data_IF_771997012800
#
_entry.id   IF_771997012800
#
_cell.length_a   1.000
_cell.length_b   1.000
_cell.length_c   1.000
_cell.angle_alpha   90.00
_cell.angle_beta   90.00
_cell.angle_gamma   90.00
#
_symmetry.space_group_name_H-M   'P 1'
#
loop_
_entity.id
_entity.type
_entity.pdbx_description
1 polymer ?
#
# COMPACT_ATOMS: atom_id res chain seq x y z
N UNK A 1 25.26 4.15 -7.09
CA UNK A 1 23.87 3.64 -6.57
C UNK A 1 23.12 4.91 -6.12
N UNK A 2 21.76 4.19 -6.25
CA UNK A 2 20.85 6.10 -5.60
C UNK A 2 20.35 5.84 -4.70
N UNK A 3 19.98 7.24 -4.11
CA UNK A 3 19.58 7.80 -3.09
C UNK A 3 18.44 6.56 -2.32
N UNK A 4 18.86 5.85 -1.27
CA UNK A 4 18.05 5.34 -0.64
C UNK A 4 16.70 5.45 -0.49
N UNK A 5 16.92 7.28 0.24
CA UNK A 5 15.91 7.92 0.54
C UNK A 5 15.07 7.78 -0.12
N UNK A 6 15.42 8.39 -1.24
CA UNK A 6 14.73 8.50 -2.91
C UNK A 6 13.41 7.29 -2.93
N UNK A 7 14.40 5.80 -2.92
CA UNK A 7 13.24 4.99 -2.84
C UNK A 7 12.31 4.32 -2.25
N UNK A 8 12.61 4.52 -0.68
CA UNK A 8 11.27 4.55 0.06
C UNK A 8 10.48 5.73 -0.01
N UNK A 9 11.05 6.95 0.01
CA UNK A 9 9.84 7.86 -0.51
C UNK A 9 8.83 7.88 -1.71
N UNK A 10 9.47 7.38 -2.81
CA UNK A 10 8.75 6.87 -4.31
C UNK A 10 7.92 5.91 -3.73
N UNK A 11 8.58 4.63 -2.86
CA UNK A 11 7.47 3.35 -2.66
C UNK A 11 6.34 3.34 -1.57
N UNK A 12 6.69 4.80 -1.04
CA UNK A 12 5.79 4.86 0.65
C UNK A 12 4.80 5.98 0.88
N UNK A 13 5.46 7.34 0.21
CA UNK A 13 5.12 8.83 0.63
C UNK A 13 4.62 9.96 -0.44
N UNK A 14 5.28 9.39 -1.40
CA UNK A 14 4.70 9.84 -2.98
C UNK A 14 3.95 9.16 -3.92
N UNK A 15 3.35 10.00 -5.03
CA UNK A 15 2.23 9.23 -5.80
C UNK A 15 3.08 8.29 -6.85
N UNK A 16 1.90 7.07 -7.58
CA UNK A 16 3.30 6.36 -8.29
C UNK A 16 1.86 6.07 -9.22
N UNK A 17 1.85 5.95 -10.64
CA UNK A 17 0.88 5.99 -11.87
C UNK A 17 1.13 4.80 -12.14
N UNK A 18 0.38 3.95 -12.48
CA UNK A 18 0.90 2.39 -13.44
C UNK A 18 -0.63 2.42 -14.28
N UNK A 19 -0.56 1.98 -15.86
CA UNK A 19 -1.26 1.16 -16.41
C UNK A 19 -1.16 -0.12 -16.17
N UNK A 20 -2.42 -0.32 -15.68
CA UNK A 20 -2.45 -2.08 -15.86
C UNK A 20 -3.40 -3.19 -16.57
N UNK A 21 -4.00 -2.35 -17.31
CA UNK A 21 -4.79 -2.84 -18.82
C UNK A 21 -4.99 -1.78 -19.85
N UNK A 22 -5.33 -2.27 -20.79
CA UNK A 22 -5.65 -1.73 -22.05
C UNK A 22 -7.12 -2.02 -22.88
N UNK A 23 -7.79 -1.56 -23.50
CA UNK A 23 -8.37 -2.03 -24.59
C UNK A 23 -9.04 -1.27 -25.55
N UNK A 24 -9.25 -1.84 -26.80
CA UNK A 24 -9.35 -1.01 -28.48
C UNK A 24 -8.04 -1.13 -28.98
N UNK A 25 -7.20 -1.44 -28.50
CA UNK A 25 -6.04 -2.02 -29.18
C UNK A 25 -5.90 -3.44 -29.67
N UNK A 26 -5.90 -3.61 -30.77
CA UNK A 26 -5.65 -5.08 -31.30
C UNK A 26 -4.27 -5.75 -31.03
N UNK A 27 -4.01 -7.22 -30.33
CA UNK A 27 -3.23 -7.80 -30.62
C UNK A 27 -2.19 -7.65 -31.94
N UNK A 28 -1.16 -7.77 -31.92
CA UNK A 28 0.39 -7.57 -33.00
C UNK A 28 -0.10 -8.50 -34.11
N UNK A 29 -0.31 -9.72 -33.96
CA UNK A 29 -1.03 -10.53 -34.94
C UNK A 29 -2.22 -10.62 -35.40
N UNK A 30 -2.92 -9.61 -35.17
CA UNK A 30 -4.41 -8.88 -35.68
C UNK A 30 -4.25 -8.07 -36.27
N UNK A 31 -3.52 -6.92 -36.27
CA UNK A 31 -3.29 -5.47 -36.16
C UNK A 31 -3.27 -5.04 -37.65
N UNK A 32 -4.23 -4.74 -38.63
CA UNK A 32 -4.47 -4.27 -39.48
C UNK A 32 -3.74 -2.27 -39.60
N UNK A 33 -4.11 -2.11 -40.95
CA UNK A 33 -3.79 -0.17 -41.10
C UNK A 33 -5.13 0.54 -40.98
N UNK A 34 -5.99 0.25 -39.74
CA UNK A 34 -7.36 1.15 -39.27
C UNK A 34 -7.20 1.98 -38.56
N UNK A 35 -7.91 3.11 -38.78
CA UNK A 35 -7.87 4.54 -37.90
C UNK A 35 -8.74 3.42 -36.07
N UNK A 36 -8.17 3.49 -35.77
CA UNK A 36 -8.83 2.85 -34.30
C UNK A 36 -9.88 4.18 -33.51
N UNK A 37 -11.26 3.72 -33.44
CA UNK A 37 -12.19 4.06 -32.92
C UNK A 37 -12.38 4.62 -31.65
N UNK A 38 -11.58 3.84 -30.83
CA UNK A 38 -11.33 4.56 -29.62
C UNK A 38 -9.95 4.18 -28.79
N UNK A 39 -9.13 4.44 -27.59
CA UNK A 39 -8.28 3.63 -26.67
C UNK A 39 -9.29 3.80 -25.78
N UNK A 40 -8.91 2.89 -24.36
CA UNK A 40 -8.83 2.95 -23.01
C UNK A 40 -8.06 1.87 -22.50
N UNK A 41 -7.65 2.96 -20.99
CA UNK A 41 -6.28 2.31 -20.47
C UNK A 41 -7.10 2.66 -18.55
N UNK A 42 -6.93 1.18 -18.13
CA UNK A 42 -6.98 0.90 -16.87
C UNK A 42 -5.71 1.43 -15.85
N UNK A 43 -6.52 2.78 -15.17
CA UNK A 43 -4.74 3.00 -14.48
C UNK A 43 -5.42 3.21 -12.71
N UNK A 44 -4.09 2.75 -12.25
CA UNK A 44 -3.74 2.19 -11.02
C UNK A 44 -2.91 3.79 -10.42
N UNK A 45 -3.54 4.20 -9.54
CA UNK A 45 -2.67 5.25 -8.90
C UNK A 45 -2.66 5.07 -7.38
N UNK A 46 -1.20 5.02 -6.85
CA UNK A 46 -0.92 4.99 -5.15
C UNK A 46 -0.77 6.65 -5.10
N UNK A 47 -1.82 6.52 -3.95
CA UNK A 47 -2.02 7.78 -3.21
C UNK A 47 -0.49 7.77 -1.84
N UNK A 48 -0.04 8.73 -1.72
CA UNK A 48 0.89 9.38 -0.53
C UNK A 48 -0.63 8.91 0.76
N UNK A 49 -0.05 8.64 1.87
CA UNK A 49 -1.22 8.20 3.47
C UNK A 49 -1.66 9.43 3.45
N UNK A 50 -1.09 10.58 3.07
CA UNK A 50 -2.21 11.33 3.88
C UNK A 50 -3.11 12.27 2.55
N UNK A 51 -3.60 11.49 1.47
CA UNK A 51 -4.10 11.92 0.38
C UNK A 51 -5.81 11.56 0.68
N UNK A 52 -6.53 12.28 0.49
CA UNK A 52 -8.48 11.50 0.47
C UNK A 52 -8.11 11.04 -1.19
N UNK A 53 -8.97 9.79 -0.98
CA UNK A 53 -8.96 8.83 -2.39
C UNK A 53 -10.02 9.90 -3.28
N UNK A 54 -11.07 10.14 -2.19
CA UNK A 54 -12.59 11.07 -2.81
C UNK A 54 -11.63 11.97 -4.10
N UNK A 55 -11.22 13.04 -3.11
CA UNK A 55 -10.45 14.05 -3.57
C UNK A 55 -9.43 14.10 -4.91
N UNK A 56 -8.79 12.42 -4.19
CA UNK A 56 -7.67 12.17 -5.78
C UNK A 56 -8.22 11.90 -7.07
N UNK A 57 -9.99 11.34 -6.81
CA UNK A 57 -10.39 10.62 -8.01
C UNK A 57 -11.11 11.91 -8.78
N UNK A 58 -11.26 13.03 -7.52
CA UNK A 58 -12.03 14.12 -8.29
C UNK A 58 -10.80 14.81 -9.17
N UNK A 59 -9.63 15.09 -8.68
CA UNK A 59 -8.44 16.07 -9.61
C UNK A 59 -8.16 14.79 -10.52
N UNK A 60 -8.52 13.64 -10.28
CA UNK A 60 -7.84 12.90 -11.54
C UNK A 60 -8.56 12.86 -12.89
N UNK A 61 -10.12 12.89 -12.60
CA UNK A 61 -11.38 13.39 -13.25
C UNK A 61 -11.32 14.70 -14.10
N UNK A 62 -11.17 15.53 -13.35
CA UNK A 62 -11.08 17.13 -13.51
C UNK A 62 -10.03 17.40 -14.94
N UNK A 63 -8.92 16.67 -13.91
CA UNK A 63 -7.51 17.07 -15.09
C UNK A 63 -7.41 16.36 -16.43
N UNK A 64 -8.08 14.96 -16.47
CA UNK A 64 -8.02 13.99 -17.81
C UNK A 64 -9.23 14.40 -18.59
N UNK A 65 -10.24 14.89 -18.35
CA UNK A 65 -11.39 15.54 -19.33
C UNK A 65 -11.09 17.17 -19.29
N UNK A 66 -10.63 17.57 -18.35
CA UNK A 66 -10.04 19.53 -19.03
C UNK A 66 -10.12 19.99 -20.12
N UNK A 67 -10.20 20.66 -21.19
CA UNK A 67 -9.76 20.90 -22.42
C UNK A 67 -8.87 19.58 -22.96
N UNK A 68 -9.54 18.91 -23.99
CA UNK A 68 -9.36 17.40 -24.47
C UNK A 68 -8.31 17.93 -25.99
N UNK A 69 -8.12 17.45 -26.24
CA UNK A 69 -7.08 17.81 -27.41
C UNK A 69 -7.87 17.34 -28.92
N UNK A 70 -8.12 18.25 -29.84
CA UNK A 70 -8.21 18.55 -31.34
C UNK A 70 -9.73 17.77 -30.90
N UNK A 71 -10.64 18.20 -30.03
CA UNK A 71 -12.13 17.91 -29.02
C UNK A 71 -12.47 16.67 -28.93
N UNK A 72 -11.30 16.05 -28.32
CA UNK A 72 -11.61 14.08 -28.41
C UNK A 72 -12.78 13.98 -27.28
N UNK A 73 -13.36 13.22 -27.56
CA UNK A 73 -14.22 12.57 -26.43
C UNK A 73 -13.54 11.96 -25.44
N UNK A 74 -13.41 12.62 -24.09
CA UNK A 74 -12.18 11.72 -22.94
C UNK A 74 -13.62 11.98 -21.92
N UNK A 75 -13.19 10.36 -21.09
CA UNK A 75 -14.50 10.15 -20.22
C UNK A 75 -13.06 9.43 -19.03
N UNK A 76 -13.20 9.53 -18.02
CA UNK A 76 -13.09 9.05 -16.45
C UNK A 76 -13.91 8.79 -15.49
N UNK A 77 -13.54 7.08 -15.54
CA UNK A 77 -14.69 6.66 -14.74
C UNK A 77 -13.84 5.93 -13.71
N UNK A 78 -14.07 6.84 -12.21
CA UNK A 78 -13.35 6.10 -11.15
C UNK A 78 -13.44 5.47 -10.55
N UNK A 79 -12.78 4.32 -10.35
CA UNK A 79 -13.13 3.07 -9.35
C UNK A 79 -13.74 3.32 -7.60
N UNK A 80 -13.31 2.93 -6.61
CA UNK A 80 -13.35 2.68 -5.31
C UNK A 80 -12.67 3.51 -4.77
N UNK A 81 -12.77 4.90 -4.05
CA UNK A 81 -11.62 5.62 -3.37
C UNK A 81 -11.17 4.76 -2.49
N UNK A 82 -9.79 4.63 -2.24
CA UNK A 82 -9.05 4.16 -1.45
C UNK A 82 -8.33 4.98 -0.83
N UNK A 83 -8.78 5.93 0.24
CA UNK A 83 -7.23 6.65 0.92
C UNK A 83 -6.50 6.06 2.11
N UNK A 84 -5.04 6.58 1.78
CA UNK A 84 -4.49 6.31 2.17
C UNK A 84 -4.43 5.92 4.19
N UNK A 85 -3.38 5.22 4.67
CA UNK A 85 -3.34 5.13 5.78
C UNK A 85 -1.66 5.60 6.73
N UNK A 86 -1.79 6.46 7.85
CA UNK A 86 -0.51 7.11 8.42
C UNK A 86 -0.85 6.44 10.07
N UNK A 87 -0.22 5.60 10.73
CA UNK A 87 0.40 5.34 12.22
C UNK A 87 0.27 6.76 12.73
N UNK A 88 -0.75 6.59 14.09
CA UNK A 88 -0.43 7.20 14.66
C UNK A 88 1.13 7.16 15.50
N UNK A 89 0.99 7.97 16.98
CA UNK A 89 2.68 8.01 17.57
C UNK A 89 2.75 6.89 18.17
N UNK A 90 3.18 6.08 18.01
CA UNK A 90 3.68 4.87 18.82
C UNK A 90 3.20 5.10 20.28
N UNK A 91 2.75 4.09 21.03
CA UNK A 91 2.86 4.60 22.99
C UNK A 91 4.18 3.52 22.87
N UNK A 92 4.88 4.27 24.10
CA UNK A 92 5.87 3.82 24.70
C UNK A 92 5.59 2.23 24.91
N UNK A 93 4.95 1.88 25.67
CA UNK A 93 4.55 0.38 25.68
C UNK A 93 4.42 -0.50 24.68
N UNK A 94 4.15 0.20 23.31
CA UNK A 94 3.93 -0.76 22.46
C UNK A 94 5.38 -0.93 21.92
N UNK A 95 6.04 0.16 21.66
CA UNK A 95 7.42 -0.08 21.26
C UNK A 95 8.34 -1.05 22.05
N UNK A 96 8.73 -0.49 23.25
CA UNK A 96 9.15 -1.63 24.09
C UNK A 96 9.03 -2.82 23.62
N UNK A 97 7.55 -3.19 23.81
CA UNK A 97 7.29 -4.84 23.76
C UNK A 97 7.72 -5.32 22.00
N UNK A 98 7.78 -4.26 21.02
CA UNK A 98 8.25 -4.51 19.58
C UNK A 98 9.59 -5.22 20.03
N UNK A 99 10.47 -3.72 20.32
CA UNK A 99 11.81 -3.82 20.78
C UNK A 99 12.24 -5.28 21.10
N UNK A 100 11.59 -5.66 22.62
CA UNK A 100 11.92 -6.45 23.37
C UNK A 100 11.48 -7.90 22.42
N UNK A 101 10.42 -8.09 21.59
CA UNK A 101 10.03 -9.04 20.77
C UNK A 101 10.83 -9.44 19.53
N UNK A 102 11.32 -8.45 19.15
CA UNK A 102 12.30 -8.46 18.27
C UNK A 102 13.53 -9.07 17.88
N UNK A 103 14.21 -8.56 18.76
CA UNK A 103 15.62 -8.52 19.82
C UNK A 103 15.71 -10.34 20.28
N UNK A 104 14.23 -10.57 20.95
CA UNK A 104 14.48 -11.76 21.35
C UNK A 104 13.84 -13.02 20.39
N UNK A 105 13.61 -12.55 19.51
CA UNK A 105 13.25 -13.88 18.34
C UNK A 105 14.17 -13.47 17.27
N UNK A 106 15.14 -12.14 16.92
CA UNK A 106 15.77 -12.12 15.66
C UNK A 106 17.08 -11.28 16.06
N UNK A 107 17.02 -11.48 17.45
CA UNK A 107 18.45 -10.77 17.65
C UNK A 107 18.82 -9.41 17.26
N UNK A 108 17.97 -8.36 16.42
CA UNK A 108 17.78 -7.18 16.17
C UNK A 108 16.50 -6.20 16.91
N UNK A 109 16.89 -4.80 16.82
CA UNK A 109 15.73 -4.60 17.21
C UNK A 109 14.29 -4.05 15.83
N UNK A 110 13.60 -3.53 16.88
CA UNK A 110 12.23 -3.26 15.67
C UNK A 110 12.29 -2.65 14.03
N UNK A 111 12.06 -3.07 13.51
CA UNK A 111 11.88 -1.78 12.39
C UNK A 111 11.32 -1.31 11.91
N UNK A 112 10.63 0.18 11.92
CA UNK A 112 9.53 0.82 11.62
C UNK A 112 9.58 1.30 9.93
N UNK A 113 8.44 0.46 8.99
CA UNK A 113 8.65 1.06 7.66
C UNK A 113 7.24 0.98 6.78
N UNK A 114 7.52 2.32 5.96
CA UNK A 114 5.82 2.32 5.37
C UNK A 114 5.77 0.96 4.34
N UNK A 115 4.25 0.99 3.80
CA UNK A 115 4.32 -0.43 2.97
C UNK A 115 3.22 0.68 1.68
N UNK A 116 3.91 -0.07 0.62
CA UNK A 116 3.59 0.71 -0.79
C UNK A 116 2.01 -0.23 -1.12
N UNK A 117 1.71 -0.86 -0.71
CA UNK A 117 -0.02 -1.90 -0.51
C UNK A 117 -0.56 -0.47 -0.22
N UNK A 118 -2.11 -1.34 -0.36
CA UNK A 118 -2.99 -0.45 0.12
C UNK A 118 -4.41 -2.03 0.78
N UNK A 119 -4.37 -1.15 2.50
CA UNK A 119 -5.14 -2.03 2.93
C UNK A 119 -6.52 -1.32 3.25
N UNK A 120 -7.42 -0.88 2.76
CA UNK A 120 -8.35 -0.19 2.80
C UNK A 120 -9.13 -0.04 4.38
N UNK A 121 -9.12 -1.08 4.86
CA UNK A 121 -9.76 -1.63 6.34
C UNK A 121 -9.03 -0.49 7.00
N UNK A 122 -7.27 -0.57 6.71
CA UNK A 122 -6.58 0.58 8.26
C UNK A 122 -7.30 1.62 8.48
N UNK A 123 -7.21 2.61 6.81
CA UNK A 123 -7.86 3.50 7.15
C UNK A 123 -9.59 3.82 8.11
N UNK A 124 -10.23 3.09 7.73
CA UNK A 124 -11.15 2.96 8.74
C UNK A 124 -11.17 2.74 10.23
N UNK A 125 -10.38 1.53 10.46
CA UNK A 125 -10.25 1.48 11.70
C UNK A 125 -9.65 2.46 12.64
N UNK A 126 -8.40 3.17 12.01
CA UNK A 126 -7.77 4.78 11.98
C UNK A 126 -9.35 5.90 12.63
N UNK A 127 -10.15 6.00 11.80
CA UNK A 127 -10.96 6.68 11.87
C UNK A 127 -11.79 6.63 12.96
N UNK A 128 -12.56 5.00 13.25
CA UNK A 128 -13.57 4.45 13.85
C UNK A 128 -12.80 4.34 15.50
N UNK A 129 -11.34 4.43 15.35
CA UNK A 129 -10.61 3.96 16.63
C UNK A 129 -9.16 4.55 16.92
N UNK A 130 -9.29 6.36 17.43
CA UNK A 130 -8.53 7.25 17.02
C UNK A 130 -7.69 7.20 17.93
N UNK A 131 -7.99 6.19 19.26
CA UNK A 131 -7.07 5.65 20.16
C UNK A 131 -5.88 4.37 20.59
N UNK A 132 -6.70 3.60 19.23
CA UNK A 132 -6.10 2.37 19.35
C UNK A 132 -4.99 2.98 18.98
N UNK A 133 -3.95 1.94 19.43
CA UNK A 133 -2.42 1.20 18.97
C UNK A 133 -2.18 0.12 17.88
N UNK A 134 -1.53 -0.13 16.84
CA UNK A 134 -1.76 -0.67 15.55
C UNK A 134 -0.08 -1.49 15.49
N UNK A 135 -0.36 -2.68 15.55
CA UNK A 135 1.29 -3.23 15.08
C UNK A 135 0.25 -4.15 13.59
N UNK A 136 0.82 -3.55 12.56
CA UNK A 136 0.57 -3.73 10.88
C UNK A 136 2.01 -4.57 10.55
N UNK A 137 2.31 -5.79 10.44
CA UNK A 137 3.26 -6.59 10.12
C UNK A 137 2.73 -7.85 9.21
N UNK A 138 4.16 -8.29 8.70
CA UNK A 138 3.86 -9.45 7.94
C UNK A 138 4.37 -10.03 7.18
N UNK A 139 4.65 -11.32 6.39
CA UNK A 139 5.78 -11.71 6.01
C UNK A 139 5.73 -11.62 4.36
N UNK A 140 5.74 -10.91 3.97
CA UNK A 140 6.37 -10.64 2.34
C UNK A 140 7.27 -9.83 2.27
N UNK A 141 8.50 -10.68 1.92
CA UNK A 141 10.25 -10.38 2.26
C UNK A 141 10.34 -10.35 0.87
N UNK A 142 11.38 -10.15 1.04
CA UNK A 142 12.12 -10.37 -0.72
C UNK A 142 11.71 -11.70 -1.28
N UNK A 143 11.31 -11.56 -2.57
CA UNK A 143 10.87 -12.88 -3.14
C UNK A 143 9.96 -13.37 -3.15
N UNK A 144 9.07 -13.03 -2.28
CA UNK A 144 8.00 -13.80 -1.12
C UNK A 144 6.54 -13.55 -2.05
N UNK A 145 6.76 -12.84 -3.52
CA UNK A 145 5.95 -12.70 -4.85
C UNK A 145 4.64 -12.63 -4.32
N UNK A 146 3.78 -11.77 -3.21
CA UNK A 146 2.46 -11.79 -3.04
C UNK A 146 1.98 -11.17 -4.43
N UNK A 147 0.81 -11.77 -5.01
CA UNK A 147 0.03 -11.22 -6.33
C UNK A 147 1.00 -11.86 -7.44
N UNK A 148 2.16 -12.30 -7.71
CA UNK A 148 2.67 -13.00 -8.67
C UNK A 148 3.03 -14.65 -8.71
N UNK A 149 3.54 -15.34 -9.96
CA UNK A 149 3.59 -16.35 -9.84
C UNK A 149 4.62 -17.15 -8.33
N UNK A 150 4.82 -18.41 -8.02
CA UNK A 150 5.41 -18.48 -7.64
C UNK A 150 5.38 -18.32 -5.72
N UNK A 151 4.74 -17.36 -5.77
CA UNK A 151 4.00 -17.14 -4.08
C UNK A 151 4.83 -17.81 -3.14
N UNK A 152 5.14 -17.75 -2.22
CA UNK A 152 5.86 -18.33 -1.33
C UNK A 152 5.97 -17.87 0.45
N UNK A 153 5.88 -18.55 1.75
CA UNK A 153 5.90 -17.94 2.45
C UNK A 153 7.35 -18.70 3.63
N UNK A 154 7.76 -17.76 3.75
CA UNK A 154 9.26 -18.04 4.66
C UNK A 154 8.90 -18.71 5.82
N UNK A 155 8.61 -19.79 5.95
CA UNK A 155 8.43 -20.43 7.01
C UNK A 155 8.95 -19.89 8.74
N UNK A 156 10.55 -20.09 8.26
CA UNK A 156 11.33 -19.72 9.56
C UNK A 156 11.20 -18.15 9.96
N UNK A 157 11.01 -17.30 9.38
CA UNK A 157 10.36 -15.44 9.08
C UNK A 157 9.03 -15.92 9.99
N UNK A 158 8.03 -16.11 9.45
CA UNK A 158 6.82 -16.33 10.18
C UNK A 158 6.55 -17.35 11.53
N UNK A 159 7.48 -18.40 11.64
CA UNK A 159 7.44 -18.62 13.30
C UNK A 159 8.28 -17.72 14.19
N UNK A 160 9.18 -17.21 13.25
CA UNK A 160 9.68 -16.35 14.34
C UNK A 160 8.33 -14.49 14.66
N UNK A 161 8.21 -14.22 13.19
CA UNK A 161 7.28 -13.57 13.46
C UNK A 161 5.45 -13.48 14.38
N UNK A 162 5.31 -14.73 14.56
CA UNK A 162 4.05 -15.37 15.14
C UNK A 162 4.43 -15.44 16.93
N UNK A 163 5.71 -15.87 17.42
CA UNK A 163 6.23 -15.26 18.74
C UNK A 163 6.33 -13.85 18.95
N UNK A 164 6.83 -13.03 17.96
CA UNK A 164 6.42 -11.14 18.28
C UNK A 164 5.38 -10.72 18.54
N UNK A 165 3.88 -11.34 17.87
CA UNK A 165 2.68 -11.05 18.31
C UNK A 165 1.90 -11.76 19.34
N UNK A 166 2.85 -13.21 19.62
CA UNK A 166 2.46 -13.69 21.20
C UNK A 166 2.99 -12.55 22.05
N UNK A 167 4.20 -12.43 22.36
CA UNK A 167 4.82 -11.36 23.36
C UNK A 167 4.09 -10.13 23.38
N UNK A 168 3.65 -9.11 22.33
CA UNK A 168 2.94 -8.38 22.42
C UNK A 168 1.45 -8.08 22.57
N UNK A 169 0.95 -9.48 22.64
CA UNK A 169 -0.61 -9.71 23.31
C UNK A 169 -0.28 -9.98 24.81
N UNK A 170 0.58 -10.90 25.14
CA UNK A 170 0.94 -11.06 26.49
C UNK A 170 1.67 -9.81 27.57
N UNK A 171 1.85 -8.35 26.83
CA UNK A 171 2.81 -7.33 27.39
C UNK A 171 1.58 -6.41 27.53
N UNK A 172 1.15 -6.54 26.49
CA UNK A 172 -0.64 -6.04 26.39
C UNK A 172 -1.21 -6.12 27.71
N UNK A 173 -1.76 -7.47 27.42
CA UNK A 173 -2.30 -8.28 28.92
C UNK A 173 -1.99 -8.05 30.50
N UNK A 174 -0.95 -7.75 30.46
CA UNK A 174 0.16 -7.56 31.63
C UNK A 174 -0.09 -5.54 31.91
N UNK A 175 0.01 -4.82 31.04
CA UNK A 175 0.30 -3.47 30.96
C UNK A 175 -0.81 -2.83 31.93
N UNK A 176 -2.46 -3.74 31.53
CA UNK A 176 -3.73 -3.52 32.19
C UNK A 176 -3.99 -4.03 32.77
N UNK A 177 -3.32 -4.69 33.80
CA UNK A 177 -3.16 -5.56 34.99
C UNK A 177 -2.46 -4.57 36.31
N UNK A 178 -1.19 -3.81 35.58
CA UNK A 178 -0.82 -3.21 36.70
C UNK A 178 -1.21 -1.93 36.86
#
# INVERSE_FOLDING_TARGET
>A
GGDNLERILNRTWRPALSVTGVDGIPPLDQAGNVLRPHTAVKLSMRLPPTVDGEEANRRLKETLETDPPMNAQVTFEPEHPASGWNAPDVAPWLDASLEKASQAAFGQGVMYMGEGGTIPFMAMLGDFFPEAQFMITGVLGPNSNAHGPNEFLHLEFARKLNACVAQVIEDHYHRASG
#
